data_IF_337567464965
#
_entry.id   IF_337567464965
#
_cell.length_a   1.000
_cell.length_b   1.000
_cell.length_c   1.000
_cell.angle_alpha   90.00
_cell.angle_beta   90.00
_cell.angle_gamma   90.00
#
_symmetry.space_group_name_H-M   'P 1'
#
loop_
_entity.id
_entity.type
_entity.pdbx_description
1 polymer ?
#
# COMPACT_ATOMS: atom_id res chain seq x y z
N UNK A 1 -21.33 6.18 -20.66
CA UNK A 1 -20.40 4.76 -20.18
C UNK A 1 -20.07 5.13 -18.88
N UNK A 2 -19.42 6.09 -18.26
CA UNK A 2 -19.12 6.34 -17.01
C UNK A 2 -20.51 6.39 -15.97
N UNK A 3 -20.32 6.03 -14.88
CA UNK A 3 -21.33 6.44 -13.84
C UNK A 3 -21.06 7.39 -13.30
N UNK A 4 -21.75 8.89 -12.65
CA UNK A 4 -21.98 10.06 -12.11
C UNK A 4 -22.38 10.01 -10.73
N UNK A 5 -21.56 11.01 -10.29
CA UNK A 5 -21.79 11.04 -8.76
C UNK A 5 -21.57 9.67 -7.68
N UNK A 6 -20.52 8.94 -7.73
CA UNK A 6 -20.87 7.38 -7.54
C UNK A 6 -19.97 7.31 -6.30
N UNK A 7 -20.91 7.08 -5.06
CA UNK A 7 -20.51 6.80 -3.62
C UNK A 7 -19.38 6.31 -3.26
N UNK A 8 -18.07 6.51 -4.01
CA UNK A 8 -16.86 6.06 -3.67
C UNK A 8 -16.66 5.01 -2.47
N UNK A 9 -17.31 5.75 -1.35
CA UNK A 9 -16.54 5.33 0.09
C UNK A 9 -17.47 3.53 0.52
N UNK A 10 -17.66 3.14 -0.41
CA UNK A 10 -18.82 2.12 -0.51
C UNK A 10 -17.01 1.30 -0.74
N UNK A 11 -16.67 1.23 -1.31
CA UNK A 11 -14.89 0.29 -2.33
C UNK A 11 -13.84 0.37 -1.36
N UNK A 12 -13.20 1.64 -0.79
CA UNK A 12 -12.26 1.42 -0.14
C UNK A 12 -12.68 0.72 1.53
N UNK A 13 -11.40 0.32 1.91
CA UNK A 13 -11.48 -0.25 3.46
C UNK A 13 -11.74 0.44 4.75
N UNK A 14 -11.48 1.79 4.33
CA UNK A 14 -11.62 2.61 5.17
C UNK A 14 -13.51 3.00 5.24
N UNK A 15 -13.78 2.83 4.19
CA UNK A 15 -15.58 3.24 4.19
C UNK A 15 -15.65 4.68 4.80
N UNK A 16 -14.38 5.53 4.06
CA UNK A 16 -14.31 7.56 4.22
C UNK A 16 -14.46 7.97 3.14
N UNK A 17 -14.85 9.40 2.50
CA UNK A 17 -14.70 9.58 1.49
C UNK A 17 -15.95 10.25 0.67
N UNK A 18 -15.94 11.56 -0.16
CA UNK A 18 -16.78 11.54 -0.89
C UNK A 18 -17.21 10.91 -2.28
N UNK A 19 -18.13 11.75 -3.10
CA UNK A 19 -18.41 10.78 -4.16
C UNK A 19 -16.98 10.88 -5.20
N UNK A 20 -17.04 10.21 -6.16
CA UNK A 20 -16.30 10.15 -7.42
C UNK A 20 -17.48 10.88 -8.56
N UNK A 21 -16.84 12.37 -8.56
CA UNK A 21 -17.47 12.72 -10.38
C UNK A 21 -17.97 11.34 -11.12
N UNK A 22 -16.93 10.57 -11.40
CA UNK A 22 -17.08 9.45 -12.79
C UNK A 22 -16.83 8.08 -12.18
N UNK A 23 -17.14 7.24 -11.99
CA UNK A 23 -16.69 5.93 -11.70
C UNK A 23 -17.13 4.92 -13.25
N UNK A 24 -15.88 4.25 -13.47
CA UNK A 24 -16.08 3.35 -14.44
C UNK A 24 -14.85 1.80 -13.75
N UNK A 25 -16.09 0.60 -14.07
CA UNK A 25 -15.15 -0.35 -13.54
C UNK A 25 -15.19 -1.14 -15.01
N UNK A 26 -13.48 -1.76 -15.64
CA UNK A 26 -13.13 -2.38 -16.64
C UNK A 26 -13.65 -3.79 -16.51
N UNK A 27 -14.03 -4.11 -17.13
CA UNK A 27 -13.73 -6.20 -16.72
C UNK A 27 -12.76 -6.84 -18.04
N UNK A 28 -12.45 -5.95 -18.90
CA UNK A 28 -11.42 -6.17 -19.78
C UNK A 28 -10.47 -5.39 -20.33
N UNK A 29 -9.01 -5.37 -20.44
CA UNK A 29 -7.94 -4.19 -21.22
C UNK A 29 -8.93 -3.65 -22.21
N UNK A 30 -9.36 -4.25 -23.35
CA UNK A 30 -10.56 -2.92 -24.14
C UNK A 30 -11.07 -2.14 -23.66
N UNK A 31 -11.85 -2.45 -22.65
CA UNK A 31 -12.78 -1.64 -21.74
C UNK A 31 -12.14 -0.76 -21.51
N UNK A 32 -10.66 -0.89 -20.65
CA UNK A 32 -9.96 0.38 -19.81
C UNK A 32 -9.28 1.00 -20.83
N UNK A 33 -8.73 0.09 -21.62
CA UNK A 33 -8.35 1.26 -22.59
C UNK A 33 -9.14 2.40 -23.54
N UNK A 34 -10.88 2.02 -23.71
CA UNK A 34 -11.61 3.02 -24.04
C UNK A 34 -11.96 3.85 -22.92
N UNK A 35 -11.83 3.53 -22.07
CA UNK A 35 -12.19 4.44 -20.49
C UNK A 35 -11.11 5.31 -20.67
N UNK A 36 -9.65 5.21 -20.51
CA UNK A 36 -8.58 5.84 -20.50
C UNK A 36 -8.87 7.00 -21.45
N UNK A 37 -9.19 6.69 -22.88
CA UNK A 37 -9.15 7.56 -24.38
C UNK A 37 -10.00 8.29 -23.85
N UNK A 38 -11.35 7.52 -23.62
CA UNK A 38 -12.85 8.80 -23.44
C UNK A 38 -12.39 9.75 -22.01
N UNK A 39 -11.59 9.43 -21.24
CA UNK A 39 -11.27 10.51 -20.12
C UNK A 39 -10.31 11.54 -20.48
N UNK A 40 -9.50 11.21 -21.42
CA UNK A 40 -8.68 12.00 -22.35
C UNK A 40 -8.95 13.14 -23.36
N UNK A 41 -10.79 12.17 -24.04
CA UNK A 41 -10.93 13.15 -24.73
C UNK A 41 -11.79 14.29 -24.18
N UNK A 42 -12.46 14.53 -22.65
CA UNK A 42 -12.78 15.11 -21.64
C UNK A 42 -12.15 15.74 -20.95
N UNK A 43 -10.87 15.73 -20.84
CA UNK A 43 -9.71 16.24 -20.55
C UNK A 43 -10.28 16.57 -18.95
N UNK A 44 -10.41 14.68 -18.20
CA UNK A 44 -10.56 14.33 -17.06
C UNK A 44 -8.86 13.63 -16.21
N UNK A 45 -9.07 14.58 -15.01
CA UNK A 45 -8.21 13.83 -14.36
C UNK A 45 -8.77 12.05 -13.87
N UNK A 46 -7.88 11.15 -13.71
CA UNK A 46 -8.42 10.03 -13.29
C UNK A 46 -7.21 9.45 -12.64
N UNK A 47 -8.22 8.42 -11.55
CA UNK A 47 -7.39 7.59 -10.69
C UNK A 47 -7.65 6.13 -10.71
N UNK A 48 -6.33 5.52 -10.48
CA UNK A 48 -6.96 4.00 -10.42
C UNK A 48 -7.15 3.28 -8.93
N UNK A 49 -8.28 2.77 -9.26
CA UNK A 49 -8.59 2.04 -7.59
C UNK A 49 -8.49 0.50 -7.87
N UNK A 50 -7.31 0.17 -7.35
CA UNK A 50 -7.83 -1.67 -6.81
C UNK A 50 -8.52 -1.64 -6.26
N UNK A 51 -7.86 -2.76 -4.71
CA UNK A 51 -9.28 -2.88 -3.72
C UNK A 51 -8.92 -2.06 -3.14
N UNK A 52 -8.72 -1.08 -2.72
CA UNK A 52 -8.98 0.33 -2.03
C UNK A 52 -8.74 -0.38 -0.56
N UNK A 53 -7.29 -0.62 -0.67
CA UNK A 53 -6.99 -1.45 1.19
C UNK A 53 -5.98 -0.52 1.48
N UNK A 54 -5.40 0.66 0.78
CA UNK A 54 -4.18 1.63 1.23
C UNK A 54 -4.57 2.90 0.76
N UNK A 55 -5.61 3.47 1.05
CA UNK A 55 -6.14 4.46 -0.05
C UNK A 55 -7.46 5.38 1.03
N UNK A 56 -6.97 7.04 1.14
CA UNK A 56 -7.67 7.60 2.09
C UNK A 56 -8.15 8.63 0.75
N UNK A 57 -9.65 8.73 0.93
CA UNK A 57 -10.59 9.19 -0.44
C UNK A 57 -10.71 11.02 0.91
N UNK A 58 -10.39 11.93 0.23
CA UNK A 58 -11.05 13.15 0.32
C UNK A 58 -12.01 13.55 0.78
N UNK A 59 -13.17 14.06 2.03
CA UNK A 59 -14.31 14.28 2.33
C UNK A 59 -15.09 14.51 1.01
N UNK A 60 -14.14 15.45 0.07
CA UNK A 60 -15.02 16.01 -0.93
C UNK A 60 -15.25 15.43 -2.48
N UNK A 61 -14.54 13.63 -1.86
CA UNK A 61 -14.20 12.96 -3.22
C UNK A 61 -13.48 13.48 -4.45
N UNK A 62 -13.57 12.97 -5.41
CA UNK A 62 -12.79 13.14 -6.17
C UNK A 62 -13.29 13.65 -7.58
N UNK A 63 -12.94 14.96 -8.45
CA UNK A 63 -13.66 15.47 -9.22
C UNK A 63 -13.40 14.98 -10.29
N UNK A 64 -12.64 13.57 -11.05
CA UNK A 64 -12.75 13.55 -12.07
C UNK A 64 -13.05 11.99 -11.74
N UNK A 65 -12.52 11.13 -12.87
CA UNK A 65 -13.15 9.47 -13.28
C UNK A 65 -12.13 8.60 -12.53
N UNK A 66 -12.50 7.97 -11.28
CA UNK A 66 -12.48 6.63 -10.78
C UNK A 66 -12.64 4.76 -11.76
N UNK A 67 -11.21 5.13 -12.24
CA UNK A 67 -11.27 3.56 -12.77
C UNK A 67 -10.94 2.77 -11.83
N UNK A 68 -11.39 1.37 -12.11
CA UNK A 68 -11.45 0.27 -11.34
C UNK A 68 -10.84 -1.02 -12.10
N UNK A 69 -10.22 -1.64 -12.23
CA UNK A 69 -9.43 -2.68 -13.49
C UNK A 69 -10.01 -4.13 -12.66
N UNK A 70 -11.25 -4.70 -13.22
CA UNK A 70 -11.44 -6.03 -12.53
C UNK A 70 -11.36 -6.97 -13.57
N UNK A 71 -9.98 -6.80 -14.22
CA UNK A 71 -9.67 -8.29 -14.95
C UNK A 71 -9.60 -9.66 -14.23
N UNK A 72 -10.55 -9.95 -14.22
CA UNK A 72 -10.19 -11.02 -13.26
C UNK A 72 -10.00 -12.82 -13.94
N UNK A 73 -9.20 -13.44 -13.86
CA UNK A 73 -8.69 -14.79 -14.27
C UNK A 73 -7.44 -15.30 -13.28
N UNK A 74 -7.46 -16.63 -13.57
CA UNK A 74 -6.07 -17.14 -13.14
C UNK A 74 -6.03 -18.10 -13.96
N UNK A 75 -4.72 -17.90 -14.86
CA UNK A 75 -4.14 -19.23 -16.14
C UNK A 75 -3.31 -19.86 -15.32
N UNK A 76 -2.98 -21.06 -15.57
CA UNK A 76 -1.80 -21.78 -14.83
C UNK A 76 -1.52 -22.46 -15.98
N UNK A 77 0.01 -22.80 -15.93
CA UNK A 77 0.49 -23.50 -16.45
C UNK A 77 1.80 -24.31 -15.68
N UNK A 78 2.22 -25.73 -14.97
CA UNK A 78 2.89 -26.08 -14.34
C UNK A 78 3.14 -25.27 -13.04
N UNK A 79 4.21 -24.78 -12.54
CA UNK A 79 4.80 -23.53 -11.44
C UNK A 79 4.39 -22.03 -11.37
N UNK A 80 3.91 -21.80 -13.07
CA UNK A 80 3.81 -20.53 -13.41
C UNK A 80 2.19 -20.35 -13.37
N UNK A 81 1.72 -19.12 -13.08
CA UNK A 81 0.30 -18.82 -12.67
C UNK A 81 0.23 -17.12 -13.94
N UNK A 82 -0.38 -17.06 -15.27
CA UNK A 82 -0.36 -15.74 -15.35
C UNK A 82 -2.16 -15.04 -14.83
N UNK A 83 -2.39 -13.98 -13.94
CA UNK A 83 -3.00 -13.68 -13.09
C UNK A 83 -3.52 -12.07 -13.06
N UNK A 84 -4.98 -11.94 -13.63
CA UNK A 84 -5.77 -10.48 -13.98
C UNK A 84 -5.56 -9.99 -12.61
N UNK A 85 -5.61 -8.36 -13.11
CA UNK A 85 -4.91 -7.03 -12.13
C UNK A 85 -6.08 -6.80 -10.65
N UNK A 86 -7.66 -7.54 -11.41
CA UNK A 86 -8.69 -7.23 -10.73
C UNK A 86 -8.65 -8.19 -9.56
N UNK A 87 -8.06 -9.81 -9.63
CA UNK A 87 -8.08 -10.67 -8.93
C UNK A 87 -7.53 -10.42 -7.71
N UNK A 88 -8.32 -10.48 -6.53
CA UNK A 88 -8.36 -10.33 -5.23
C UNK A 88 -6.88 -11.88 -4.67
N UNK A 89 -6.38 -10.79 -3.59
CA UNK A 89 -5.19 -11.45 -3.12
C UNK A 89 -5.31 -12.93 -2.55
N UNK A 90 -6.68 -12.88 -1.68
CA UNK A 90 -7.27 -14.44 -1.31
C UNK A 90 -7.27 -15.17 -2.20
N UNK A 91 -8.06 -14.79 -3.68
CA UNK A 91 -8.33 -15.77 -4.56
C UNK A 91 -7.18 -16.29 -4.78
N UNK A 92 -5.87 -15.20 -5.16
CA UNK A 92 -4.85 -16.05 -5.62
C UNK A 92 -4.01 -17.20 -4.57
N UNK A 93 -3.94 -16.40 -3.42
CA UNK A 93 -3.33 -17.62 -2.47
C UNK A 93 -4.16 -18.43 -2.14
N UNK A 94 -5.87 -18.57 -2.30
CA UNK A 94 -6.26 -19.74 -2.12
C UNK A 94 -6.08 -20.80 -3.58
N UNK A 95 -6.05 -20.79 -4.53
CA UNK A 95 -5.60 -20.84 -5.97
C UNK A 95 -3.82 -21.97 -5.70
N UNK A 96 -2.79 -20.58 -4.72
CA UNK A 96 -1.54 -21.67 -4.87
C UNK A 96 -1.67 -22.69 -4.23
N UNK A 97 -2.67 -22.33 -2.46
CA UNK A 97 -2.70 -23.55 -1.84
C UNK A 97 -3.68 -24.78 -2.59
N UNK A 98 -4.66 -24.63 -3.08
CA UNK A 98 -5.19 -25.66 -3.78
C UNK A 98 -4.37 -26.67 -4.46
N UNK A 99 -3.47 -25.74 -5.08
CA UNK A 99 -2.22 -26.87 -6.41
C UNK A 99 -1.09 -27.09 -5.38
N UNK A 100 -1.35 -27.02 -4.48
CA UNK A 100 0.46 -27.29 -3.97
C UNK A 100 1.44 -26.21 -4.88
N UNK A 101 1.22 -25.35 -4.78
CA UNK A 101 2.25 -24.03 -5.20
C UNK A 101 2.57 -22.91 -4.39
N UNK A 102 4.19 -23.04 -3.80
CA UNK A 102 4.46 -22.61 -2.91
C UNK A 102 4.78 -20.99 -3.24
N UNK A 103 5.18 -20.16 -2.17
CA UNK A 103 5.69 -18.72 -2.42
C UNK A 103 4.82 -18.11 -1.86
N UNK A 104 3.58 -17.83 -1.94
CA UNK A 104 2.70 -17.17 -0.97
C UNK A 104 2.09 -16.99 0.05
N UNK A 105 2.97 -17.90 0.84
CA UNK A 105 2.30 -18.59 1.92
C UNK A 105 2.20 -17.39 2.87
N UNK A 106 3.44 -16.33 2.60
CA UNK A 106 3.88 -14.82 3.33
C UNK A 106 2.88 -13.88 3.57
N UNK A 107 2.17 -14.14 2.00
CA UNK A 107 0.52 -13.23 2.07
C UNK A 107 -0.47 -13.31 2.43
N UNK A 108 -0.40 -14.73 3.59
CA UNK A 108 -1.98 -14.50 4.24
C UNK A 108 -2.50 -13.79 4.98
N UNK A 109 -3.63 -13.45 4.89
CA UNK A 109 -4.64 -12.70 5.10
C UNK A 109 -3.98 -11.30 4.50
N UNK A 110 -3.67 -11.05 3.25
CA UNK A 110 -2.97 -9.73 3.08
C UNK A 110 -4.83 -9.20 2.00
N UNK A 111 -4.87 -7.96 2.05
CA UNK A 111 -6.23 -7.48 1.51
C UNK A 111 -5.44 -6.84 0.27
N UNK A 112 -6.32 -6.69 -0.55
CA UNK A 112 -6.16 -5.81 -1.97
C UNK A 112 -6.46 -6.83 -3.21
N UNK A 113 -6.17 -6.57 -4.35
CA UNK A 113 -6.00 -7.17 -5.33
C UNK A 113 -4.28 -7.21 -6.17
N UNK A 114 -3.88 -7.72 -7.05
CA UNK A 114 -2.89 -8.48 -7.36
C UNK A 114 -2.08 -7.03 -8.44
N UNK A 115 -3.16 -6.45 -8.90
CA UNK A 115 -2.54 -5.11 -9.37
C UNK A 115 -2.29 -4.20 -8.50
N UNK A 116 -3.01 -3.70 -7.70
CA UNK A 116 -2.41 -3.25 -6.01
C UNK A 116 -0.95 -3.75 -5.40
N UNK A 117 -1.18 -5.05 -5.42
CA UNK A 117 -0.11 -5.41 -4.42
C UNK A 117 1.44 -5.45 -5.61
N UNK A 118 1.33 -5.53 -6.99
CA UNK A 118 2.09 -5.69 -7.59
C UNK A 118 2.90 -3.94 -7.53
N UNK A 119 1.56 -3.32 -7.73
CA UNK A 119 1.48 -1.93 -7.83
C UNK A 119 3.07 -1.54 -6.55
N UNK A 120 2.33 -1.36 -5.47
CA UNK A 120 2.92 -1.57 -4.15
C UNK A 120 4.20 -2.25 -3.81
N UNK A 121 4.88 -2.98 -4.65
CA UNK A 121 5.23 -4.08 -4.05
C UNK A 121 5.32 -4.67 -2.87
N UNK A 122 3.90 -5.04 -2.74
CA UNK A 122 3.21 -5.63 -1.37
C UNK A 122 4.21 -6.75 -0.42
N UNK A 123 4.29 -6.49 0.69
CA UNK A 123 5.10 -7.46 1.34
C UNK A 123 4.99 -7.68 3.16
N UNK A 124 5.13 -8.61 3.59
CA UNK A 124 5.22 -8.63 5.17
C UNK A 124 6.04 -10.05 5.56
N UNK A 125 6.34 -10.16 6.75
CA UNK A 125 6.87 -11.27 7.00
C UNK A 125 8.28 -11.40 6.47
N UNK A 126 9.03 -10.43 5.76
CA UNK A 126 10.19 -10.55 5.40
C UNK A 126 10.46 -11.08 3.44
N UNK A 127 9.14 -10.79 3.12
CA UNK A 127 8.81 -11.33 2.00
C UNK A 127 8.18 -10.38 1.30
N UNK A 128 8.49 -9.97 -0.17
CA UNK A 128 7.55 -9.40 -1.29
C UNK A 128 7.31 -9.93 -2.33
N UNK A 129 6.37 -9.17 -3.19
CA UNK A 129 5.56 -9.56 -4.38
C UNK A 129 6.51 -9.87 -5.46
N UNK A 130 7.74 -9.34 -5.50
CA UNK A 130 8.61 -8.86 -6.53
C UNK A 130 9.23 -10.59 -6.04
N UNK A 131 9.89 -11.08 -5.19
CA UNK A 131 10.08 -12.25 -5.27
C UNK A 131 9.31 -13.67 -5.86
N UNK A 132 8.11 -13.58 -6.37
CA UNK A 132 7.59 -14.89 -6.80
C UNK A 132 7.02 -14.08 -8.57
N UNK A 133 6.82 -12.76 -8.83
CA UNK A 133 6.88 -12.01 -10.05
C UNK A 133 7.59 -12.31 -11.10
N UNK A 134 7.50 -12.73 -12.27
CA UNK A 134 8.33 -12.97 -13.32
C UNK A 134 7.95 -12.31 -14.37
N UNK A 135 6.64 -11.51 -15.13
CA UNK A 135 6.56 -10.56 -15.80
C UNK A 135 5.41 -9.64 -15.29
N UNK A 136 5.29 -8.59 -16.02
CA UNK A 136 3.84 -8.00 -15.61
C UNK A 136 3.50 -7.27 -17.19
N UNK A 137 2.18 -7.26 -17.20
CA UNK A 137 1.64 -6.76 -18.86
C UNK A 137 0.82 -5.39 -18.24
N UNK A 138 1.00 -4.30 -18.51
CA UNK A 138 0.48 -3.28 -18.13
C UNK A 138 -0.15 -2.73 -19.56
N UNK A 139 -1.34 -1.26 -19.79
CA UNK A 139 -1.51 -0.02 -20.51
C UNK A 139 -0.89 0.47 -19.95
N UNK A 140 -0.23 1.25 -20.85
CA UNK A 140 0.64 2.76 -21.36
C UNK A 140 -0.49 3.81 -21.40
N UNK A 141 -0.85 4.57 -20.33
CA UNK A 141 -1.95 5.72 -20.75
C UNK A 141 -1.56 6.86 -21.42
N UNK A 142 -0.31 6.70 -21.98
CA UNK A 142 0.01 8.11 -22.88
C UNK A 142 -0.11 7.37 -24.18
N UNK A 143 0.13 6.31 -25.07
CA UNK A 143 0.04 5.38 -25.88
C UNK A 143 -1.05 4.59 -25.97
N UNK A 144 -1.76 4.31 -25.54
CA UNK A 144 -2.85 3.28 -24.97
C UNK A 144 -2.07 1.93 -25.91
N UNK A 145 -1.08 1.71 -25.63
CA UNK A 145 -0.44 0.16 -26.12
C UNK A 145 -0.59 -1.02 -24.95
N UNK A 146 -0.69 -2.22 -24.90
CA UNK A 146 0.05 -3.10 -24.35
C UNK A 146 1.31 -2.79 -24.08
N UNK A 147 1.89 -3.22 -22.73
CA UNK A 147 3.19 -3.30 -22.72
C UNK A 147 3.87 -4.23 -21.86
N UNK A 148 4.68 -5.28 -22.15
CA UNK A 148 5.26 -6.30 -21.22
C UNK A 148 6.47 -6.53 -20.90
N UNK A 149 6.58 -6.07 -19.53
CA UNK A 149 8.05 -6.01 -18.56
C UNK A 149 8.40 -7.28 -17.96
N UNK A 150 9.32 -7.86 -18.21
CA UNK A 150 9.99 -8.82 -17.66
C UNK A 150 10.58 -8.05 -16.23
N UNK A 151 10.62 -9.06 -14.99
CA UNK A 151 11.01 -8.99 -13.96
C UNK A 151 12.12 -7.78 -13.29
N UNK A 152 12.83 -7.41 -14.22
CA UNK A 152 13.84 -6.38 -14.23
C UNK A 152 13.55 -5.42 -14.48
N UNK A 153 12.31 -5.14 -15.59
CA UNK A 153 12.01 -3.48 -16.31
C UNK A 153 10.98 -2.68 -15.33
N UNK A 154 10.65 -3.83 -14.15
CA UNK A 154 9.15 -3.44 -12.89
C UNK A 154 9.87 -2.82 -11.99
N UNK A 155 11.00 -2.61 -11.75
CA UNK A 155 11.97 -1.37 -11.16
C UNK A 155 11.03 -1.44 -9.46
N UNK A 156 10.91 -2.49 -8.96
CA UNK A 156 11.02 -3.55 -7.85
C UNK A 156 11.89 -2.44 -6.57
N UNK A 157 11.15 -2.06 -5.49
CA UNK A 157 12.01 -1.58 -4.65
C UNK A 157 10.74 -1.41 -3.38
N UNK A 158 11.48 -1.17 -2.31
CA UNK A 158 10.48 -1.11 -0.89
C UNK A 158 9.30 -0.31 -1.17
N UNK A 159 8.10 -1.33 -0.70
CA UNK A 159 6.69 -0.31 -1.25
C UNK A 159 6.65 0.61 -2.68
N UNK A 160 7.26 0.27 -3.62
CA UNK A 160 7.63 0.54 -5.04
C UNK A 160 7.87 -0.07 -6.32
N UNK A 161 7.93 0.87 -7.29
CA UNK A 161 7.17 -0.24 -8.21
C UNK A 161 7.40 0.73 -9.14
N UNK A 162 7.79 0.43 -10.87
CA UNK A 162 8.03 1.73 -11.94
C UNK A 162 6.45 1.86 -12.11
N UNK A 163 5.14 1.23 -11.59
CA UNK A 163 4.11 1.42 -12.09
C UNK A 163 3.26 2.30 -10.76
N UNK A 164 3.82 2.73 -9.46
CA UNK A 164 3.77 3.61 -8.51
C UNK A 164 3.51 4.91 -9.29
N UNK A 165 2.54 6.05 -8.47
CA UNK A 165 2.86 7.60 -8.80
C UNK A 165 4.45 7.81 -8.62
N UNK A 166 5.39 8.50 -10.15
CA UNK A 166 6.69 8.73 -10.04
C UNK A 166 7.86 8.08 -11.00
N UNK A 167 7.38 7.06 -11.33
CA UNK A 167 8.08 6.24 -12.26
C UNK A 167 9.84 6.35 -12.25
N UNK A 168 10.59 6.41 -11.11
CA UNK A 168 12.04 6.73 -10.60
C UNK A 168 13.06 5.19 -10.93
N UNK A 169 13.66 5.13 -11.84
CA UNK A 169 14.60 4.06 -11.80
C UNK A 169 15.13 3.98 -10.22
N UNK A 170 15.41 2.62 -9.74
CA UNK A 170 16.00 2.64 -8.37
C UNK A 170 17.41 2.92 -8.55
N UNK A 171 18.18 4.01 -9.41
CA UNK A 171 19.13 4.47 -9.41
C UNK A 171 19.28 5.93 -8.67
N UNK A 172 18.11 5.96 -8.61
CA UNK A 172 17.76 7.82 -8.57
C UNK A 172 18.03 7.70 -6.43
N UNK A 173 18.43 8.17 -6.03
CA UNK A 173 18.04 8.85 -4.88
C UNK A 173 17.16 9.26 -4.74
N UNK A 174 16.05 8.97 -4.01
CA UNK A 174 14.55 9.94 -4.31
C UNK A 174 14.85 10.92 -3.71
N UNK A 175 14.87 12.01 -5.26
CA UNK A 175 14.22 13.11 -4.94
C UNK A 175 13.33 13.51 -4.40
N UNK A 176 13.09 13.92 -2.71
CA UNK A 176 11.86 13.96 -2.10
C UNK A 176 10.97 14.54 -3.19
N UNK A 177 9.86 13.70 -3.10
CA UNK A 177 8.51 14.43 -3.67
C UNK A 177 8.26 15.86 -3.23
N UNK A 178 8.84 17.05 -4.17
CA UNK A 178 8.77 18.14 -3.81
C UNK A 178 7.35 18.62 -3.08
N UNK A 179 7.14 19.08 -1.65
CA UNK A 179 6.16 19.21 -1.06
C UNK A 179 5.34 20.41 -1.63
N UNK A 180 4.55 20.37 -2.87
CA UNK A 180 3.43 21.13 -2.77
C UNK A 180 2.26 20.88 -1.74
N UNK A 181 2.77 21.52 -0.69
CA UNK A 181 1.40 21.90 0.15
C UNK A 181 0.76 22.75 -0.06
N UNK A 182 -0.25 22.65 -0.74
CA UNK A 182 -1.74 23.62 -0.78
C UNK A 182 -2.25 23.06 -1.68
N UNK A 183 -3.67 22.37 -1.33
CA UNK A 183 -4.78 22.06 -1.87
C UNK A 183 -4.79 23.82 -2.84
N UNK A 184 -4.74 23.51 -4.22
CA UNK A 184 -4.98 24.34 -5.06
C UNK A 184 -4.19 24.54 -6.22
N UNK A 185 -2.80 24.00 -6.57
CA UNK A 185 -2.00 24.11 -7.41
C UNK A 185 -2.52 23.75 -9.07
N UNK A 186 -2.36 24.28 -9.97
CA UNK A 186 -3.14 23.80 -11.49
C UNK A 186 -1.46 23.10 -11.62
N UNK A 187 -1.22 21.80 -11.37
CA UNK A 187 -0.41 20.89 -12.35
C UNK A 187 0.12 19.35 -11.43
N UNK A 188 -0.56 19.23 -10.49
CA UNK A 188 -0.51 18.10 -9.88
C UNK A 188 -1.19 16.77 -10.50
N UNK A 189 -0.85 16.02 -11.65
CA UNK A 189 -2.08 15.50 -12.15
C UNK A 189 -1.37 13.95 -12.08
N UNK A 190 -2.17 13.46 -10.61
CA UNK A 190 -2.37 11.85 -10.26
C UNK A 190 -2.18 10.82 -11.66
N UNK A 191 -1.05 11.21 -12.91
CA UNK A 191 -1.98 10.13 -13.96
C UNK A 191 -0.52 8.64 -13.39
N UNK A 192 -1.29 7.59 -13.40
CA UNK A 192 -0.93 6.43 -13.56
C UNK A 192 -0.07 5.98 -15.11
N UNK A 193 1.37 6.55 -15.11
CA UNK A 193 1.45 6.25 -16.53
C UNK A 193 1.19 5.16 -17.05
N UNK A 194 1.61 3.84 -16.26
CA UNK A 194 0.89 2.53 -16.87
C UNK A 194 -0.39 2.15 -16.02
N UNK A 195 -1.21 1.06 -16.58
CA UNK A 195 -1.94 0.60 -15.61
C UNK A 195 -2.07 -0.96 -15.24
N UNK A 196 -2.01 -1.71 -14.75
CA UNK A 196 -1.32 -3.03 -14.71
C UNK A 196 -2.67 -3.45 -15.01
N UNK A 197 -2.24 -4.62 -16.04
CA UNK A 197 -3.89 -5.27 -16.71
C UNK A 197 -3.29 -6.78 -15.97
N UNK A 198 -2.35 -7.54 -15.96
CA UNK A 198 -2.27 -8.55 -15.15
C UNK A 198 -0.67 -9.45 -14.67
N UNK A 199 -0.52 -10.04 -14.44
CA UNK A 199 0.68 -10.25 -13.98
C UNK A 199 1.07 -12.10 -14.08
N UNK A 200 2.63 -12.40 -13.97
CA UNK A 200 2.86 -13.42 -14.26
C UNK A 200 3.82 -14.11 -12.74
N UNK A 201 3.48 -15.10 -12.09
CA UNK A 201 4.02 -15.47 -10.91
C UNK A 201 4.55 -16.68 -11.21
N UNK A 202 5.96 -16.88 -10.51
CA UNK A 202 6.39 -18.04 -10.66
C UNK A 202 6.23 -18.84 -8.95
N UNK A 203 5.94 -20.11 -9.09
CA UNK A 203 5.52 -20.93 -7.72
C UNK A 203 6.86 -21.82 -8.00
N UNK A 204 6.70 -22.36 -6.86
CA UNK A 204 7.72 -24.05 -6.16
C UNK A 204 6.74 -24.98 -6.24
N UNK A 205 6.72 -26.20 -6.51
CA UNK A 205 5.54 -27.25 -5.81
C UNK A 205 6.25 -27.02 -4.66
N UNK A 206 4.66 -27.63 -3.90
CA UNK A 206 4.90 -27.83 -2.36
C UNK A 206 3.38 -29.09 -1.93
N UNK A 207 3.75 -29.18 -0.58
CA UNK A 207 2.80 -29.46 -0.16
C UNK A 207 1.55 -28.93 -0.05
N UNK A 208 0.56 -29.25 -0.25
CA UNK A 208 -0.91 -28.36 -0.20
C UNK A 208 -1.37 -27.95 1.58
N UNK A 209 -0.77 -29.25 2.50
CA UNK A 209 -1.61 -28.93 3.23
C UNK A 209 -0.06 -28.34 4.21
N UNK A 210 1.20 -28.41 4.00
CA UNK A 210 1.88 -27.54 4.94
C UNK A 210 2.00 -26.18 4.14
N UNK A 211 1.81 -25.87 3.02
CA UNK A 211 1.35 -24.58 2.32
C UNK A 211 -0.32 -23.65 3.06
N UNK A 212 -1.30 -24.65 3.40
CA UNK A 212 -2.65 -24.30 3.53
C UNK A 212 -2.40 -23.78 5.47
N UNK A 213 -1.42 -24.70 6.03
CA UNK A 213 -1.11 -24.06 7.61
C UNK A 213 -0.30 -23.20 7.38
N UNK A 214 0.98 -22.33 6.79
CA UNK A 214 1.86 -21.39 6.79
C UNK A 214 0.67 -20.58 6.45
N UNK A 215 0.28 -20.26 6.03
CA UNK A 215 -1.32 -19.56 5.02
C UNK A 215 -1.98 -19.19 6.60
N UNK A 216 -2.94 -19.95 7.01
CA UNK A 216 -3.50 -19.93 8.68
C UNK A 216 -3.01 -19.58 9.57
N UNK A 217 -1.39 -19.90 9.75
CA UNK A 217 -1.12 -18.98 11.02
C UNK A 217 -0.67 -17.50 10.71
N UNK A 218 -0.47 -17.16 9.38
CA UNK A 218 -0.06 -16.07 8.64
C UNK A 218 -1.27 -14.94 9.24
N UNK A 219 -2.78 -15.69 8.64
CA UNK A 219 -4.40 -14.98 8.92
C UNK A 219 -4.39 -15.05 10.47
N UNK A 220 -3.93 -15.98 11.39
CA UNK A 220 -4.39 -15.70 12.93
C UNK A 220 -3.26 -15.23 13.39
N UNK A 221 -2.27 -14.78 13.05
CA UNK A 221 -1.35 -13.63 13.33
C UNK A 221 -2.10 -12.48 13.24
N UNK A 222 -2.36 -12.08 11.96
CA UNK A 222 -2.92 -10.98 11.48
C UNK A 222 -4.73 -10.56 12.39
N UNK A 223 -5.07 -11.41 12.61
CA UNK A 223 -6.79 -11.53 13.29
C UNK A 223 -5.75 -10.89 15.14
N UNK A 224 -4.93 -11.58 15.43
CA UNK A 224 -4.35 -11.36 16.86
C UNK A 224 -3.88 -10.07 17.65
N UNK A 225 -3.13 -9.54 15.79
CA UNK A 225 -2.47 -8.11 16.06
C UNK A 225 -3.09 -6.85 15.72
N UNK A 226 -3.76 -7.20 14.45
CA UNK A 226 -4.21 -6.00 13.57
C UNK A 226 -5.65 -5.75 13.74
N UNK A 227 -6.39 -4.30 13.81
CA UNK A 227 -7.67 -3.83 14.55
C UNK A 227 -8.49 -4.39 13.23
N UNK A 228 -8.56 -5.29 12.77
CA UNK A 228 -9.83 -5.88 11.56
C UNK A 228 -10.98 -5.46 12.25
N UNK A 229 -11.25 -5.36 13.26
CA UNK A 229 -13.06 -5.18 13.69
C UNK A 229 -13.14 -3.89 12.96
N UNK A 230 -12.37 -2.92 12.86
CA UNK A 230 -12.98 -1.61 12.68
C UNK A 230 -12.60 -1.21 11.20
N UNK A 231 -12.51 -0.77 10.16
CA UNK A 231 -12.79 -0.43 8.77
C UNK A 231 -11.48 0.67 8.89
N UNK A 232 -10.56 -0.17 8.14
CA UNK A 232 -8.58 0.62 8.32
C UNK A 232 -8.31 0.70 6.85
N UNK A 233 -7.08 1.26 6.28
CA UNK A 233 -6.64 1.15 5.36
C UNK A 233 -5.41 0.44 5.55
N UNK A 234 -4.89 -0.10 6.40
CA UNK A 234 -3.34 -1.08 7.15
C UNK A 234 -2.72 0.02 7.93
N UNK A 235 -1.13 0.18 8.04
CA UNK A 235 -0.45 0.51 8.38
C UNK A 235 -0.37 2.30 7.30
N UNK A 236 -0.09 3.12 8.19
CA UNK A 236 -0.03 4.76 8.06
C UNK A 236 0.92 4.98 7.44
N UNK A 237 1.97 4.80 8.17
CA UNK A 237 3.50 5.15 7.84
C UNK A 237 4.06 4.19 7.73
N UNK A 238 5.82 3.57 6.81
CA UNK A 238 6.70 3.18 6.69
C UNK A 238 7.21 3.08 7.48
N UNK A 239 7.89 1.43 7.74
CA UNK A 239 9.10 1.31 8.90
C UNK A 239 9.90 2.62 8.48
N UNK A 240 11.15 3.07 9.59
CA UNK A 240 11.80 3.86 9.60
C UNK A 240 13.42 3.16 9.18
N UNK A 241 13.76 3.46 8.47
CA UNK A 241 15.33 2.65 7.87
C UNK A 241 16.08 3.27 8.60
N UNK A 242 17.15 2.60 9.55
CA UNK A 242 18.19 2.56 10.51
C UNK A 242 19.18 4.24 10.33
N UNK A 243 19.44 3.89 8.60
CA UNK A 243 20.02 5.25 8.09
C UNK A 243 19.18 6.15 7.30
N UNK A 244 17.73 6.32 8.24
CA UNK A 244 17.01 7.86 7.84
C UNK A 244 16.93 8.25 9.28
N UNK A 245 17.23 7.54 10.69
CA UNK A 245 17.30 8.10 11.92
C UNK A 245 18.76 8.98 12.59
N UNK A 246 18.45 10.18 12.58
CA UNK A 246 19.28 11.28 12.76
C UNK A 246 19.32 10.98 14.43
N UNK A 247 20.33 9.90 15.03
CA UNK A 247 20.75 9.95 15.81
C UNK A 247 22.12 8.64 16.21
N UNK A 248 22.40 8.89 17.37
CA UNK A 248 23.62 7.83 17.99
C UNK A 248 22.85 6.63 17.74
N UNK A 249 23.34 5.27 17.90
CA UNK A 249 22.98 4.14 17.59
C UNK A 249 23.68 3.19 18.40
N UNK A 250 23.28 2.39 19.41
CA UNK A 250 24.04 1.35 19.81
C UNK A 250 23.21 0.05 19.23
N UNK A 251 24.30 -0.93 19.00
CA UNK A 251 23.15 -1.81 18.95
C UNK A 251 23.67 -2.87 20.30
N UNK A 252 22.10 -3.11 21.13
CA UNK A 252 22.00 -4.14 22.01
C UNK A 252 22.02 -5.57 21.92
N UNK A 253 21.25 -6.19 21.26
CA UNK A 253 21.62 -7.36 20.61
C UNK A 253 21.04 -7.26 19.18
N UNK A 254 21.17 -8.81 18.32
CA UNK A 254 20.65 -8.99 17.05
C UNK A 254 19.21 -7.95 16.75
N UNK A 255 18.43 -8.14 17.64
CA UNK A 255 16.97 -7.80 17.21
C UNK A 255 16.62 -6.17 17.95
N UNK A 256 17.57 -5.54 18.70
CA UNK A 256 17.34 -4.42 19.64
C UNK A 256 18.46 -3.42 19.72
N UNK A 257 18.03 -2.66 19.33
CA UNK A 257 19.00 -0.84 19.16
C UNK A 257 19.07 0.42 20.22
N UNK A 258 19.33 0.44 21.06
CA UNK A 258 19.25 1.91 21.56
C UNK A 258 19.29 3.44 20.34
N UNK A 259 18.90 4.45 20.71
CA UNK A 259 18.52 5.45 19.80
C UNK A 259 18.99 6.62 20.76
N UNK A 260 20.08 7.04 20.68
CA UNK A 260 20.26 8.51 21.10
C UNK A 260 20.43 9.63 19.90
N UNK A 261 19.42 11.22 20.37
CA UNK A 261 19.17 11.44 19.21
C UNK A 261 20.19 12.64 19.08
N UNK A 262 20.95 12.98 18.21
CA UNK A 262 22.18 14.06 18.09
C UNK A 262 21.61 15.38 18.62
N UNK A 263 20.78 15.88 18.16
CA UNK A 263 20.79 17.24 17.96
C UNK A 263 19.91 18.05 19.34
N UNK A 264 19.36 17.20 20.10
CA UNK A 264 18.97 17.26 21.42
C UNK A 264 19.15 16.66 22.77
N UNK A 265 19.58 17.30 23.17
CA UNK A 265 19.79 16.26 24.85
C UNK A 265 18.56 16.30 25.77
N UNK A 266 17.67 17.24 25.31
CA UNK A 266 16.77 16.87 25.98
C UNK A 266 15.34 16.13 25.73
N UNK A 267 16.43 15.64 24.25
CA UNK A 267 15.12 13.80 23.78
C UNK A 267 15.59 12.92 23.91
N UNK A 268 14.72 11.57 24.97
CA UNK A 268 14.84 10.81 25.59
C UNK A 268 15.32 9.86 24.79
N UNK A 269 16.56 9.62 24.73
CA UNK A 269 16.75 7.95 24.57
C UNK A 269 15.80 6.86 24.16
N UNK A 270 15.87 6.34 23.29
CA UNK A 270 14.97 4.90 23.59
C UNK A 270 15.38 3.36 23.49
N UNK A 271 14.71 2.39 23.38
CA UNK A 271 15.31 0.95 23.12
C UNK A 271 14.73 0.87 22.18
N UNK A 272 14.71 0.14 20.74
CA UNK A 272 13.78 0.02 19.63
C UNK A 272 14.17 -1.61 18.82
N UNK A 273 12.76 -2.07 18.74
CA UNK A 273 13.35 -3.83 17.96
C UNK A 273 13.83 -3.27 16.63
N UNK A 274 14.47 -4.24 16.00
CA UNK A 274 15.09 -3.78 14.44
C UNK A 274 14.77 -5.30 14.00
N UNK A 275 13.61 -5.27 12.67
CA UNK A 275 13.64 -5.65 11.78
C UNK A 275 14.49 -5.93 10.45
N UNK A 276 15.06 -6.47 10.71
CA UNK A 276 16.03 -7.13 9.36
C UNK A 276 16.11 -7.41 8.38
N UNK A 277 14.77 -7.75 8.01
CA UNK A 277 13.92 -8.09 6.53
C UNK A 277 13.08 -6.60 6.12
N UNK A 278 13.04 -6.40 5.15
CA UNK A 278 14.15 -6.78 3.49
C UNK A 278 15.51 -5.85 3.93
N UNK A 279 15.21 -4.83 4.98
CA UNK A 279 17.01 -4.26 5.40
C UNK A 279 16.74 -3.42 6.88
N UNK A 280 17.62 -3.10 7.72
CA UNK A 280 17.19 -2.68 8.95
C UNK A 280 16.17 -1.20 9.38
N UNK A 281 15.31 -1.73 10.03
CA UNK A 281 13.92 -0.48 9.72
C UNK A 281 13.63 -0.51 11.93
N UNK A 282 13.40 -0.09 11.98
CA UNK A 282 12.53 0.76 13.41
C UNK A 282 11.07 0.49 12.50
N UNK A 283 10.10 -0.46 13.53
CA UNK A 283 8.82 -0.24 13.60
C UNK A 283 7.73 0.93 13.41
N UNK A 284 7.31 1.44 12.45
CA UNK A 284 6.65 2.98 12.68
C UNK A 284 5.56 2.74 14.05
N UNK A 285 5.27 1.55 14.07
CA UNK A 285 4.42 1.08 15.45
C UNK A 285 4.56 1.15 16.45
N UNK A 286 6.26 0.69 16.90
CA UNK A 286 6.92 0.82 18.24
C UNK A 286 7.14 2.32 18.50
N UNK A 287 7.59 2.98 17.60
CA UNK A 287 7.76 4.71 17.89
C UNK A 287 6.50 5.72 17.91
N UNK A 288 5.41 5.25 17.22
CA UNK A 288 4.52 5.74 17.64
C UNK A 288 3.80 5.45 19.11
N UNK A 289 3.67 4.27 19.73
CA UNK A 289 3.67 3.83 20.98
C UNK A 289 4.27 4.54 21.67
N UNK A 290 5.53 4.47 21.54
CA UNK A 290 6.53 5.22 22.71
C UNK A 290 6.03 6.30 22.54
N UNK A 291 5.08 7.23 21.30
CA UNK A 291 5.25 9.01 21.35
C UNK A 291 4.11 8.89 22.39
N UNK A 292 3.45 8.08 22.87
CA UNK A 292 2.51 7.47 23.78
C UNK A 292 0.83 7.84 23.15
N UNK A 293 0.97 7.39 22.08
CA UNK A 293 -0.41 7.94 20.91
C UNK A 293 -1.53 7.04 20.85
N UNK A 294 -1.14 5.65 21.01
CA UNK A 294 -2.05 4.38 21.17
C UNK A 294 -3.58 5.17 21.80
N UNK A 295 -4.61 4.83 21.27
CA UNK A 295 -5.92 5.44 21.81
C UNK A 295 -6.58 6.91 21.83
N UNK A 296 -5.84 7.50 21.22
CA UNK A 296 -6.02 9.08 20.71
C UNK A 296 -6.15 8.83 19.61
N UNK A 297 -7.41 9.89 19.99
CA UNK A 297 -9.03 9.98 18.91
C UNK A 297 -8.92 11.37 18.30
N UNK A 298 -9.22 11.75 17.53
CA UNK A 298 -10.08 13.00 16.49
C UNK A 298 -11.28 12.72 16.37
N UNK A 299 -12.14 13.41 16.44
CA UNK A 299 -13.78 13.12 15.64
C UNK A 299 -13.68 11.35 15.77
N UNK A 300 -14.35 11.39 14.20
CA UNK A 300 -14.21 9.73 14.33
C UNK A 300 -13.31 8.57 14.13
N UNK A 301 -12.45 9.29 13.84
CA UNK A 301 -11.05 8.25 13.75
C UNK A 301 -10.20 7.94 15.19
N UNK A 302 -9.57 7.02 15.30
CA UNK A 302 -8.41 6.81 16.51
C UNK A 302 -7.59 5.97 15.89
N UNK A 303 -6.23 6.01 16.37
CA UNK A 303 -5.21 6.02 16.66
C UNK A 303 -5.12 3.98 17.12
N UNK A 304 -5.05 2.86 16.81
CA UNK A 304 -5.52 1.52 17.53
C UNK A 304 -4.90 1.75 18.23
N UNK A 305 -5.28 1.22 19.51
CA UNK A 305 -4.33 0.50 20.75
C UNK A 305 -3.94 -0.93 20.60
N UNK A 306 -4.12 -1.61 19.99
CA UNK A 306 -4.14 -2.87 18.94
C UNK A 306 -3.12 -3.15 18.51
N UNK A 307 -2.73 -2.07 17.40
CA UNK A 307 -1.71 -1.93 16.74
C UNK A 307 -1.58 -0.37 16.10
N UNK A 308 -0.58 1.02 16.35
CA UNK A 308 -0.51 2.25 16.66
C UNK A 308 0.01 2.32 15.05
N UNK A 309 0.17 2.05 14.21
CA UNK A 309 0.84 1.98 12.70
C UNK A 309 -0.87 2.07 12.01
N UNK A 310 -2.23 1.95 12.51
CA UNK A 310 -3.31 1.74 12.15
C UNK A 310 -3.86 3.25 12.85
N UNK A 311 -4.58 3.76 12.03
CA UNK A 311 -6.02 4.62 12.37
C UNK A 311 -7.01 3.79 12.04
N UNK A 312 -8.21 3.87 12.83
CA UNK A 312 -9.23 3.51 12.45
C UNK A 312 -10.22 4.07 12.44
N UNK A 313 -10.98 3.83 11.36
CA UNK A 313 -12.93 4.66 11.63
C UNK A 313 -13.51 3.73 12.54
N UNK A 314 -13.66 4.08 14.10
CA UNK A 314 -14.52 3.90 15.04
C UNK A 314 -15.91 4.64 14.88
N UNK A 315 -16.59 5.28 14.62
CA UNK A 315 -17.69 6.45 14.90
C UNK A 315 -17.66 7.42 13.36
N UNK A 316 -18.11 6.89 12.05
CA UNK A 316 -18.23 8.09 11.09
C UNK A 316 -17.33 8.98 10.80
N UNK A 317 -16.04 8.44 10.75
CA UNK A 317 -14.15 9.48 10.68
C UNK A 317 -14.44 9.98 9.54
N UNK A 318 -14.34 11.24 9.30
CA UNK A 318 -13.86 11.78 8.34
C UNK A 318 -12.52 11.32 7.59
N UNK A 319 -12.62 12.01 6.59
CA UNK A 319 -10.64 11.84 5.71
C UNK A 319 -9.87 12.87 6.48
N UNK A 320 -10.97 13.88 7.20
CA UNK A 320 -10.28 15.26 7.61
C UNK A 320 -9.81 14.67 9.28
N UNK A 321 -10.33 13.90 9.73
CA UNK A 321 -10.38 13.26 11.43
C UNK A 321 -8.81 12.58 10.99
N UNK A 322 -8.33 11.68 9.93
CA UNK A 322 -7.49 10.92 9.81
C UNK A 322 -6.44 11.75 9.56
N UNK A 323 -6.42 12.62 8.79
CA UNK A 323 -5.14 13.14 8.36
C UNK A 323 -4.69 14.09 9.54
N UNK A 324 -5.95 14.49 10.31
CA UNK A 324 -5.58 15.17 11.89
C UNK A 324 -4.91 14.43 12.76
N UNK A 325 -5.16 13.18 12.94
CA UNK A 325 -4.25 12.26 13.04
C UNK A 325 -2.52 12.10 12.75
N UNK A 326 -3.20 11.89 11.61
CA UNK A 326 -1.62 11.79 10.87
C UNK A 326 -0.35 12.96 10.91
N UNK A 327 -1.12 14.07 11.12
CA UNK A 327 -0.27 15.35 11.41
C UNK A 327 0.07 15.20 13.05
N UNK A 328 -0.70 14.75 13.77
CA UNK A 328 -0.49 14.64 15.32
C UNK A 328 0.72 13.77 15.55
N UNK A 329 0.69 12.57 14.69
CA UNK A 329 1.51 11.16 15.20
C UNK A 329 2.95 11.87 14.40
N UNK A 330 3.05 12.58 13.31
CA UNK A 330 4.47 12.84 12.84
C UNK A 330 4.69 14.31 13.82
N UNK A 331 4.18 15.47 13.86
CA UNK A 331 4.40 16.17 14.71
C UNK A 331 4.94 15.56 16.38
N UNK A 332 4.52 15.10 17.17
CA UNK A 332 4.37 14.24 17.94
C UNK A 332 6.08 13.65 17.95
N UNK A 333 6.11 12.67 17.08
CA UNK A 333 7.49 11.59 16.69
C UNK A 333 8.67 12.67 17.09
N UNK A 334 8.08 13.41 15.81
CA UNK A 334 9.72 14.61 15.36
C UNK A 334 9.49 15.24 16.62
N UNK A 335 8.38 15.62 16.97
CA UNK A 335 8.86 16.44 18.64
C UNK A 335 10.12 15.44 19.97
N UNK A 336 9.28 14.33 19.97
CA UNK A 336 9.98 13.62 20.69
C UNK A 336 11.40 13.01 20.53
N UNK A 337 11.50 12.18 19.59
CA UNK A 337 12.62 11.61 18.63
C UNK A 337 13.30 12.13 17.98
N UNK A 338 13.14 13.26 16.67
CA UNK A 338 13.80 13.85 15.98
C UNK A 338 13.58 12.60 14.35
N UNK A 339 12.68 12.02 14.34
CA UNK A 339 12.53 11.17 13.60
C UNK A 339 11.17 11.55 12.51
N UNK A 340 11.74 11.48 11.43
CA UNK A 340 10.25 12.17 10.43
C UNK A 340 9.68 10.29 9.93
N UNK A 341 8.55 10.09 9.98
CA UNK A 341 7.98 9.74 9.66
C UNK A 341 7.26 9.64 7.80
N UNK A 342 7.23 8.62 7.00
CA UNK A 342 6.92 9.14 5.89
C UNK A 342 5.22 7.65 5.85
N UNK A 343 4.65 8.67 4.73
CA UNK A 343 2.93 7.88 4.79
C UNK A 343 3.55 6.89 3.70
N UNK A 344 2.60 5.69 4.05
CA UNK A 344 2.56 4.30 3.39
C UNK A 344 1.37 4.73 2.81
N UNK A 345 0.18 5.45 2.94
CA UNK A 345 -1.15 5.61 2.80
C UNK A 345 -1.03 6.88 1.51
N UNK A 346 -2.21 6.20 0.42
CA UNK A 346 -2.64 7.20 -0.52
C UNK A 346 -3.37 8.13 -0.36
N UNK A 347 -3.28 9.41 -0.70
CA UNK A 347 -4.46 10.25 -0.43
C UNK A 347 -4.97 10.55 -1.59
N UNK A 348 -6.27 10.81 -1.82
CA UNK A 348 -6.68 10.80 -3.16
C UNK A 348 -8.13 11.66 -3.21
#
# INVERSE_FOLDING_TARGET
MFQENFPIHTLPSYKIGGPARYFFEAKNPDELKRAVEEAKKRNLEFFVLGGGTNLLIGDEGFPGLVLKPSINFIESSGEEASVGAGVSMSALINFSVERGLSGLEWAGGLPGTVGGAVRGNAGCFGREIKDIVKSVKSLDTETLREIERDFSDCGFGYRSSIFSAGGGSPSSVAEPLRRTGALGGKNSRIYNKEIILSAVFSFKKGDAKEIGKSVSEKILYRLGRHPLEYPNAGSIFKNVPLSQINADITQINADTIRVHPRNNPRKSAFTAPVKLDPFPVVPAAYIISEAGLKGVSIGGAMISPKHPNFIVNVFEAKSSDIKSLINLVKVEVKNKFDIELEEEIIAA
#
